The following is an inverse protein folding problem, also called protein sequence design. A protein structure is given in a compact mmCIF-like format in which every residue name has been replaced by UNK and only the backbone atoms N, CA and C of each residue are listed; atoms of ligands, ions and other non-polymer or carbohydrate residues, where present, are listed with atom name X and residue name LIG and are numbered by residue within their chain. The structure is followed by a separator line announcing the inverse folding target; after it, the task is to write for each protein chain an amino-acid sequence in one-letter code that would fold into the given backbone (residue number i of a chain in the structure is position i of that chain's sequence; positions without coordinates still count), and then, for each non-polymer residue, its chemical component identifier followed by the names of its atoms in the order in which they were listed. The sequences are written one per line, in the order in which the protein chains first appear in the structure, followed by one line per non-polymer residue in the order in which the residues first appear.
data_IF_637658059736
#
_entry.id   IF_637658059736
#
_cell.length_a   1.000
_cell.length_b   1.000
_cell.length_c   1.000
_cell.angle_alpha   90.00
_cell.angle_beta   90.00
_cell.angle_gamma   90.00
#
_symmetry.space_group_name_H-M   'P 1'
#
loop_
_entity.id
_entity.type
_entity.pdbx_description
1 polymer ?
#
# COMPACT_ATOMS: atom_id res chain seq x y z
N UNK A 1 -3.93 29.19 -6.43
CA UNK A 1 -4.42 28.48 -5.32
C UNK A 1 -5.60 29.44 -5.10
N UNK A 2 -6.74 29.03 -4.59
CA UNK A 2 -7.92 29.54 -4.01
C UNK A 2 -8.22 30.19 -2.61
N UNK A 3 -8.13 31.19 -2.30
CA UNK A 3 -7.87 31.75 -1.11
C UNK A 3 -8.30 30.99 0.43
N UNK A 4 -9.48 30.09 0.16
CA UNK A 4 -9.59 28.76 1.20
C UNK A 4 -8.21 28.25 1.12
N UNK A 5 -7.99 27.50 0.41
CA UNK A 5 -6.59 26.70 -0.04
C UNK A 5 -5.72 27.56 0.67
N UNK A 6 -5.35 29.18 0.78
CA UNK A 6 -4.28 29.58 1.34
C UNK A 6 -4.36 29.74 2.77
N UNK A 7 -5.45 30.30 3.21
CA UNK A 7 -6.31 30.25 4.28
C UNK A 7 -5.63 29.26 5.26
N UNK A 8 -6.38 27.82 4.98
CA UNK A 8 -6.20 26.85 5.27
C UNK A 8 -4.30 26.21 5.61
N UNK A 9 -3.58 26.57 4.21
CA UNK A 9 -1.88 25.79 4.66
C UNK A 9 -1.55 27.06 5.62
N UNK A 10 -1.96 28.60 5.60
CA UNK A 10 -1.35 29.19 6.66
C UNK A 10 -1.66 28.91 8.16
N UNK A 11 -3.04 28.65 8.34
CA UNK A 11 -3.52 27.85 9.61
C UNK A 11 -2.74 26.39 9.91
N UNK A 12 -2.69 25.64 9.43
CA UNK A 12 -2.06 24.76 9.62
C UNK A 12 -0.35 25.19 10.12
N UNK A 13 0.19 25.99 8.93
CA UNK A 13 1.87 26.29 9.33
C UNK A 13 1.77 26.95 10.71
N UNK A 14 0.66 27.85 11.30
CA UNK A 14 0.79 28.62 11.83
C UNK A 14 0.86 27.44 13.75
N UNK A 15 0.61 26.54 13.57
CA UNK A 15 0.39 25.28 14.65
C UNK A 15 1.62 24.78 14.92
N UNK A 16 2.73 25.19 14.12
CA UNK A 16 4.08 24.98 14.40
C UNK A 16 4.76 25.66 15.18
N UNK A 17 5.57 25.05 16.42
CA UNK A 17 6.08 25.54 17.03
C UNK A 17 7.49 25.22 17.05
N UNK A 18 8.01 24.63 16.34
CA UNK A 18 9.64 24.72 15.48
C UNK A 18 10.35 24.18 16.02
N UNK A 19 10.03 22.99 17.02
CA UNK A 19 10.38 22.18 18.08
C UNK A 19 11.55 21.47 17.95
N UNK A 20 11.32 21.04 16.64
CA UNK A 20 12.43 20.09 15.77
C UNK A 20 12.28 18.87 15.92
N UNK A 21 11.30 17.78 16.99
CA UNK A 21 10.42 16.74 17.04
C UNK A 21 10.79 16.10 15.60
N UNK A 22 10.13 16.79 15.05
CA UNK A 22 10.05 15.90 13.46
C UNK A 22 11.56 15.81 12.68
N UNK A 23 12.64 16.29 13.10
CA UNK A 23 14.18 16.02 12.82
C UNK A 23 14.53 14.75 13.05
N UNK A 24 14.11 13.89 14.27
CA UNK A 24 14.46 12.76 14.64
C UNK A 24 13.89 11.61 13.94
N UNK A 25 12.63 12.07 13.50
CA UNK A 25 12.09 10.98 12.79
C UNK A 25 12.15 10.67 11.50
N UNK A 26 12.86 11.74 10.82
CA UNK A 26 12.47 12.40 9.22
C UNK A 26 13.81 11.39 8.36
N UNK A 27 13.25 10.49 7.92
CA UNK A 27 14.28 9.64 6.63
C UNK A 27 15.00 10.36 5.70
N UNK A 28 14.67 11.12 5.27
CA UNK A 28 14.92 12.26 4.41
C UNK A 28 16.51 13.26 5.39
N UNK A 29 15.78 13.67 6.45
CA UNK A 29 17.18 14.09 7.16
C UNK A 29 18.25 13.12 7.42
N UNK A 30 18.06 11.96 8.13
CA UNK A 30 18.45 10.89 8.29
C UNK A 30 19.49 10.83 6.85
N UNK A 31 19.26 11.14 6.19
CA UNK A 31 20.28 10.93 5.38
C UNK A 31 21.11 12.27 4.44
N UNK A 32 20.43 13.70 4.27
CA UNK A 32 20.95 14.42 3.98
C UNK A 32 21.84 15.68 4.91
N UNK A 33 20.97 14.92 6.45
CA UNK A 33 21.57 16.37 7.42
C UNK A 33 21.29 17.62 7.05
N UNK A 34 20.68 17.84 6.44
CA UNK A 34 19.79 19.53 6.23
C UNK A 34 18.72 19.89 6.34
N UNK A 35 18.96 21.22 7.79
CA UNK A 35 17.18 21.58 8.03
C UNK A 35 16.15 21.41 7.20
N UNK A 36 16.46 22.38 6.03
CA UNK A 36 15.69 22.56 4.68
C UNK A 36 14.75 21.10 4.12
N UNK A 37 15.74 19.96 4.65
CA UNK A 37 15.17 18.86 4.65
C UNK A 37 13.80 17.63 5.49
N UNK A 38 13.71 18.65 6.78
CA UNK A 38 13.00 18.51 7.89
C UNK A 38 11.52 19.31 7.21
N UNK A 39 10.39 18.73 8.52
CA UNK A 39 8.91 19.48 8.17
C UNK A 39 9.21 21.07 8.49
N UNK A 40 10.08 21.37 8.91
CA UNK A 40 9.98 22.56 9.93
C UNK A 40 10.50 23.44 8.74
N UNK A 41 11.89 22.87 8.58
CA UNK A 41 12.57 23.84 7.70
C UNK A 41 12.13 23.82 6.59
N UNK A 42 11.18 22.76 6.22
CA UNK A 42 10.16 22.70 4.53
C UNK A 42 9.16 23.94 4.71
N UNK A 43 8.67 24.18 6.12
CA UNK A 43 7.62 25.26 6.74
C UNK A 43 7.82 26.55 6.48
N UNK A 44 9.11 26.74 6.97
CA UNK A 44 9.66 28.35 7.20
C UNK A 44 9.85 28.56 5.70
N UNK A 45 10.38 27.73 4.74
CA UNK A 45 10.23 27.75 3.07
C UNK A 45 8.97 28.32 2.52
N UNK A 46 8.34 27.31 2.88
CA UNK A 46 6.81 27.88 2.04
C UNK A 46 6.02 29.36 3.40
N UNK A 47 6.16 28.81 3.79
CA UNK A 47 5.78 30.36 4.67
C UNK A 47 6.04 31.47 4.58
N UNK A 48 7.61 31.54 4.08
CA UNK A 48 8.46 33.04 3.13
C UNK A 48 7.91 32.83 2.05
N UNK A 49 7.55 32.34 1.32
CA UNK A 49 7.15 31.75 -0.20
C UNK A 49 6.02 32.39 -0.27
N UNK A 50 5.11 32.30 0.84
CA UNK A 50 3.70 33.06 0.64
C UNK A 50 3.40 34.30 1.31
N UNK A 51 4.53 34.74 1.96
CA UNK A 51 4.54 36.15 2.68
C UNK A 51 4.81 36.99 1.24
N UNK A 52 6.15 36.55 0.34
CA UNK A 52 6.19 36.86 -1.03
C UNK A 52 7.88 37.71 0.07
N UNK A 53 8.12 36.98 0.98
CA UNK A 53 9.48 37.38 1.45
C UNK A 53 11.08 36.79 0.64
N UNK A 54 10.49 35.47 0.33
CA UNK A 54 10.97 35.08 -1.17
C UNK A 54 10.33 34.19 -2.26
N UNK A 55 10.98 34.74 -3.31
CA UNK A 55 10.41 33.54 -4.16
C UNK A 55 10.11 32.52 -4.80
N UNK A 56 8.85 31.61 -5.19
CA UNK A 56 8.90 30.12 -4.97
C UNK A 56 9.60 29.97 -6.27
N UNK A 57 10.80 29.42 -5.72
CA UNK A 57 12.38 28.68 -7.07
C UNK A 57 12.14 27.47 -6.91
N UNK A 58 12.70 27.58 -8.44
CA UNK A 58 13.07 25.87 -8.48
C UNK A 58 13.63 24.96 -7.52
N UNK A 59 15.01 25.82 -6.28
CA UNK A 59 15.33 24.58 -5.39
C UNK A 59 14.29 24.45 -3.90
N UNK A 60 13.02 25.84 -3.97
CA UNK A 60 11.97 25.47 -3.25
C UNK A 60 11.44 24.12 -3.81
N UNK A 61 11.07 24.09 -5.30
CA UNK A 61 10.59 23.21 -5.63
C UNK A 61 11.06 21.49 -5.05
N UNK A 62 12.07 21.60 -5.03
CA UNK A 62 13.12 20.59 -5.42
C UNK A 62 13.31 19.81 -4.34
N UNK A 63 12.99 21.33 -2.82
CA UNK A 63 12.79 21.30 -1.65
C UNK A 63 11.58 20.21 -0.99
N UNK A 64 10.74 20.69 -1.56
CA UNK A 64 9.49 20.27 -1.32
C UNK A 64 9.03 18.86 -2.10
N UNK A 65 9.39 18.37 -3.50
CA UNK A 65 9.49 17.09 -3.97
C UNK A 65 10.10 16.52 -3.07
N UNK A 66 11.05 16.83 -2.24
CA UNK A 66 12.19 15.64 -1.80
C UNK A 66 11.02 14.86 -0.15
N UNK A 67 10.06 15.43 -0.51
CA UNK A 67 9.44 14.30 0.90
C UNK A 67 8.72 13.33 0.73
N UNK A 68 8.85 12.31 1.13
CA UNK A 68 8.50 10.95 1.50
C UNK A 68 6.76 11.10 1.48
N UNK A 69 6.02 12.27 1.94
CA UNK A 69 4.45 12.42 2.81
C UNK A 69 4.33 10.74 4.01
N UNK A 70 5.79 10.19 4.31
CA UNK A 70 5.47 9.18 4.84
C UNK A 70 4.91 9.34 6.59
N UNK A 71 4.56 10.88 6.81
CA UNK A 71 3.75 11.04 8.04
C UNK A 71 4.66 10.54 9.67
N UNK A 72 5.89 10.12 9.59
CA UNK A 72 6.37 10.08 10.89
C UNK A 72 6.36 11.27 11.85
N UNK A 73 6.99 12.47 10.87
CA UNK A 73 6.74 13.99 11.31
C UNK A 73 5.28 14.23 11.75
N UNK A 74 4.35 14.03 11.21
CA UNK A 74 3.26 14.18 11.93
C UNK A 74 2.76 13.31 12.97
N UNK A 75 2.72 11.86 12.94
CA UNK A 75 3.10 11.18 14.46
C UNK A 75 3.74 11.73 15.95
N UNK A 76 4.87 12.50 15.41
CA UNK A 76 6.02 12.63 16.19
C UNK A 76 5.54 13.94 17.23
N UNK A 77 4.71 14.95 16.48
CA UNK A 77 4.83 16.15 17.00
C UNK A 77 3.29 16.38 17.72
N UNK A 78 3.99 17.56 18.68
CA UNK A 78 3.29 17.36 19.71
C UNK A 78 1.99 18.45 19.88
N UNK A 79 2.60 19.48 18.17
CA UNK A 79 1.38 20.01 18.25
C UNK A 79 0.04 19.65 17.17
N UNK A 80 0.14 18.50 16.49
CA UNK A 80 -0.56 17.75 15.77
C UNK A 80 -0.86 18.41 14.36
N UNK A 81 0.21 19.03 14.25
CA UNK A 81 0.16 20.14 12.90
C UNK A 81 0.32 18.89 11.43
N UNK A 82 -0.78 19.10 10.64
CA UNK A 82 -0.94 18.19 9.90
C UNK A 82 0.25 18.11 8.81
N UNK A 83 1.33 17.76 8.68
CA UNK A 83 2.75 17.98 7.77
C UNK A 83 2.51 17.36 6.27
N UNK A 84 1.98 16.27 6.83
CA UNK A 84 1.35 15.21 4.99
C UNK A 84 0.41 16.40 4.02
N UNK A 85 -0.86 17.12 5.10
CA UNK A 85 -1.25 18.10 4.66
C UNK A 85 -0.52 19.70 3.79
N UNK A 86 0.04 19.97 4.69
CA UNK A 86 0.86 21.10 4.20
C UNK A 86 1.61 21.02 2.80
N UNK A 87 2.67 19.40 2.88
CA UNK A 87 3.37 19.36 1.95
C UNK A 87 2.55 19.28 0.77
N UNK A 88 1.48 18.77 0.79
CA UNK A 88 0.50 17.99 -0.59
C UNK A 88 -0.17 19.66 -1.02
N UNK A 89 -0.54 20.48 -0.14
CA UNK A 89 -0.65 22.16 -0.52
C UNK A 89 0.33 22.28 -1.71
N UNK A 90 1.63 22.76 -0.33
CA UNK A 90 2.92 23.33 -1.79
C UNK A 90 3.13 22.69 -2.62
N UNK A 91 3.01 21.20 -2.82
CA UNK A 91 3.29 20.67 -4.33
C UNK A 91 2.12 21.15 -5.28
N UNK A 92 1.21 21.16 -4.54
CA UNK A 92 -0.21 22.07 -5.56
C UNK A 92 0.24 23.60 -6.02
N UNK A 93 0.86 24.21 -5.31
CA UNK A 93 1.39 25.44 -5.46
C UNK A 93 2.61 25.45 -6.53
N UNK A 94 3.45 24.42 -6.32
CA UNK A 94 4.42 24.01 -7.20
C UNK A 94 4.10 23.54 -8.73
N UNK A 95 3.08 22.85 -8.30
CA UNK A 95 2.39 21.81 -9.65
C UNK A 95 1.78 23.38 -10.85
N UNK A 96 1.23 23.87 -9.70
CA UNK A 96 0.42 25.63 -10.69
C UNK A 96 1.85 26.28 -11.34
N UNK A 97 2.86 26.57 -10.53
CA UNK A 97 3.74 27.71 -11.00
C UNK A 97 5.00 26.79 -11.95
N UNK A 98 5.27 25.64 -12.15
CA UNK A 98 6.18 24.92 -13.02
C UNK A 98 5.45 24.03 -13.43
N UNK A 99 4.46 23.34 -13.27
CA UNK A 99 3.76 22.26 -13.59
C UNK A 99 4.34 20.79 -13.42
N UNK A 100 3.73 19.62 -14.40
CA UNK A 100 4.54 18.97 -13.56
C UNK A 100 5.55 17.88 -14.79
N UNK A 101 6.64 17.41 -14.17
CA UNK A 101 7.30 16.97 -15.48
C UNK A 101 6.67 15.79 -16.20
N UNK A 102 7.73 16.09 -17.52
CA UNK A 102 6.89 14.83 -18.32
C UNK A 102 6.60 13.65 -18.11
N UNK A 103 7.56 13.11 -17.62
CA UNK A 103 7.24 11.37 -16.97
C UNK A 103 5.79 11.81 -15.95
N UNK A 104 5.85 12.54 -14.76
CA UNK A 104 4.82 12.38 -13.87
C UNK A 104 3.77 12.40 -14.42
N UNK A 105 3.58 13.49 -14.96
CA UNK A 105 2.49 13.86 -16.36
C UNK A 105 1.87 12.21 -16.95
N UNK A 106 2.53 11.91 -17.37
CA UNK A 106 2.27 10.36 -18.20
C UNK A 106 1.50 9.53 -17.30
N UNK A 107 2.77 9.25 -16.22
CA UNK A 107 2.79 8.05 -15.06
C UNK A 107 1.21 8.33 -14.41
N UNK A 108 0.89 10.09 -13.99
CA UNK A 108 -0.25 10.21 -13.00
C UNK A 108 -1.58 10.05 -14.37
N UNK A 109 -1.76 10.20 -15.44
CA UNK A 109 -2.50 10.48 -16.42
C UNK A 109 -3.01 8.87 -16.72
N UNK A 110 -1.87 7.69 -16.83
CA UNK A 110 -2.45 6.16 -16.87
C UNK A 110 -3.56 6.12 -15.83
N UNK A 111 -2.92 6.58 -14.43
CA UNK A 111 -3.37 5.78 -13.18
C UNK A 111 -4.84 6.67 -12.91
N UNK A 112 -5.18 7.53 -14.27
CA UNK A 112 -6.69 7.71 -14.08
C UNK A 112 -7.58 7.21 -14.86
N UNK A 113 -6.94 6.42 -15.76
CA UNK A 113 -7.63 5.69 -17.08
C UNK A 113 -7.20 4.03 -16.75
N UNK A 114 -8.14 3.46 -16.24
CA UNK A 114 -8.00 2.07 -15.52
C UNK A 114 -8.12 0.97 -17.04
N UNK A 115 -8.63 1.70 -17.87
CA UNK A 115 -8.70 0.59 -19.25
C UNK A 115 -7.28 0.64 -20.10
N UNK A 116 -6.31 2.16 -19.82
CA UNK A 116 -5.65 2.14 -20.46
C UNK A 116 -4.33 1.46 -19.75
N UNK A 117 -4.42 1.51 -18.59
CA UNK A 117 -3.85 1.24 -17.05
C UNK A 117 -3.40 -0.11 -17.68
N UNK A 118 -4.49 -0.98 -17.76
CA UNK A 118 -4.77 -2.38 -17.70
C UNK A 118 -4.18 -2.53 -18.93
N UNK A 119 -4.10 -2.32 -20.10
CA UNK A 119 -3.62 -2.61 -21.47
C UNK A 119 -2.34 -2.57 -21.23
N UNK A 120 -2.00 -0.86 -20.75
CA UNK A 120 -0.11 -0.77 -20.68
C UNK A 120 0.21 -2.15 -19.48
N UNK A 121 -0.26 -2.46 -18.49
CA UNK A 121 -0.17 -3.60 -17.75
C UNK A 121 0.23 -4.95 -18.69
N UNK A 122 -0.80 -5.36 -19.73
CA UNK A 122 -0.53 -6.01 -20.08
C UNK A 122 0.39 -5.94 -21.34
N UNK A 123 0.60 -5.28 -22.08
CA UNK A 123 1.84 -4.49 -22.77
C UNK A 123 3.23 -5.11 -22.09
N UNK A 124 3.32 -4.87 -21.18
CA UNK A 124 4.65 -4.76 -20.01
C UNK A 124 4.43 -5.83 -19.98
N UNK A 125 3.55 -6.72 -19.34
CA UNK A 125 3.51 -8.39 -19.06
C UNK A 125 3.84 -9.27 -20.63
N UNK A 126 3.61 -8.87 -21.47
CA UNK A 126 4.11 -9.48 -23.01
C UNK A 126 5.14 -9.41 -23.01
N UNK A 127 6.30 -8.16 -23.00
CA UNK A 127 7.45 -7.83 -23.92
C UNK A 127 8.30 -7.13 -22.85
N UNK A 128 7.63 -7.23 -21.69
CA UNK A 128 8.81 -7.20 -20.77
C UNK A 128 10.27 -7.08 -20.60
N UNK A 129 10.53 -8.63 -21.20
CA UNK A 129 11.51 -8.86 -21.48
C UNK A 129 12.70 -8.45 -22.17
N UNK A 130 11.97 -7.05 -23.24
CA UNK A 130 12.77 -6.30 -24.14
C UNK A 130 13.55 -5.27 -23.58
N UNK A 131 12.51 -4.39 -22.40
CA UNK A 131 12.82 -3.55 -21.62
C UNK A 131 13.72 -4.15 -20.09
N UNK A 132 13.74 -4.89 -19.51
CA UNK A 132 14.33 -5.86 -18.47
C UNK A 132 15.21 -6.72 -18.47
N UNK A 133 16.46 -7.10 -17.48
CA UNK A 133 17.03 -7.99 -17.56
C UNK A 133 17.04 -8.60 -15.67
N UNK A 134 17.11 -10.43 -15.89
CA UNK A 134 16.56 -10.60 -14.52
C UNK A 134 18.34 -10.08 -13.88
N UNK A 135 17.63 -10.45 -12.39
CA UNK A 135 18.57 -9.58 -11.10
C UNK A 135 18.95 -11.50 -10.16
N UNK A 136 20.14 -11.79 -10.46
CA UNK A 136 20.63 -13.23 -9.91
C UNK A 136 19.44 -14.19 -10.44
N UNK A 137 19.63 -15.20 -11.09
CA UNK A 137 19.18 -16.73 -11.55
C UNK A 137 17.42 -15.97 -12.03
N UNK A 138 17.42 -14.98 -12.02
CA UNK A 138 15.87 -14.97 -13.08
C UNK A 138 14.19 -14.64 -12.19
N UNK A 139 14.26 -15.35 -11.30
CA UNK A 139 13.03 -15.98 -10.34
C UNK A 139 12.14 -14.87 -10.31
N UNK A 140 12.28 -13.86 -9.62
CA UNK A 140 11.27 -12.43 -8.98
C UNK A 140 11.70 -10.98 -9.50
N UNK A 141 12.74 -11.09 -9.50
CA UNK A 141 12.82 -9.52 -9.79
C UNK A 141 13.56 -9.37 -11.06
N UNK A 142 13.74 -7.92 -11.75
CA UNK A 142 13.98 -7.81 -12.50
C UNK A 142 14.58 -6.40 -12.47
N UNK A 143 15.47 -5.82 -13.39
CA UNK A 143 16.45 -4.59 -13.38
C UNK A 143 16.05 -4.15 -14.78
N UNK A 144 15.47 -2.85 -14.77
CA UNK A 144 15.27 -1.82 -16.11
C UNK A 144 16.98 -1.70 -17.07
N UNK A 145 16.61 -1.49 -17.86
CA UNK A 145 18.16 -2.41 -18.72
C UNK A 145 18.43 -0.78 -18.64
N UNK A 146 17.14 0.47 -18.98
CA UNK A 146 17.97 1.93 -19.51
C UNK A 146 17.92 2.44 -18.03
N UNK A 147 18.81 3.63 -17.88
CA UNK A 147 18.79 4.25 -16.27
C UNK A 147 17.62 4.48 -15.88
N UNK A 148 17.14 4.83 -14.50
CA UNK A 148 18.17 4.51 -13.38
C UNK A 148 18.01 2.80 -13.15
N UNK A 149 18.12 1.82 -13.96
CA UNK A 149 18.49 0.48 -13.82
C UNK A 149 17.05 0.15 -12.58
N UNK A 150 16.44 0.52 -12.14
CA UNK A 150 15.73 0.27 -10.87
C UNK A 150 14.83 -1.07 -11.11
N UNK A 151 15.10 -2.08 -9.96
CA UNK A 151 14.76 -3.65 -9.54
C UNK A 151 13.14 -3.63 -9.16
N UNK A 152 12.91 -3.91 -10.26
CA UNK A 152 11.39 -4.40 -10.23
C UNK A 152 10.45 -5.98 -9.77
N UNK A 153 9.55 -6.24 -9.66
CA UNK A 153 8.93 -7.50 -9.31
C UNK A 153 8.49 -7.78 -10.86
N UNK A 154 8.70 -9.17 -11.75
CA UNK A 154 8.27 -9.72 -12.28
C UNK A 154 6.78 -9.17 -12.93
N UNK A 155 6.34 -8.59 -14.05
CA UNK A 155 5.12 -8.18 -14.39
C UNK A 155 4.23 -9.49 -14.04
N UNK A 156 2.84 -9.43 -13.63
CA UNK A 156 1.59 -10.38 -13.67
C UNK A 156 1.37 -10.55 -15.21
N UNK A 157 1.12 -11.76 -15.74
CA UNK A 157 0.34 -11.86 -16.91
C UNK A 157 -0.72 -11.64 -17.10
N UNK A 158 -1.37 -11.61 -16.01
CA UNK A 158 -3.33 -11.16 -15.51
C UNK A 158 -3.32 -10.39 -14.31
N UNK A 159 -4.10 -9.19 -14.53
CA UNK A 159 -4.54 -8.62 -13.08
C UNK A 159 -5.34 -9.51 -12.47
N UNK A 160 -5.83 -8.87 -11.18
CA UNK A 160 -6.54 -9.61 -10.32
C UNK A 160 -8.02 -9.53 -11.04
N UNK A 161 -8.47 -8.66 -11.30
CA UNK A 161 -9.61 -8.40 -11.82
C UNK A 161 -9.71 -9.67 -13.05
N UNK A 162 -8.92 -9.96 -14.15
CA UNK A 162 -8.94 -10.67 -14.97
C UNK A 162 -9.05 -12.52 -14.67
N UNK A 163 -8.04 -12.28 -13.36
CA UNK A 163 -7.81 -13.39 -12.93
C UNK A 163 -9.07 -14.49 -12.10
N UNK A 164 -9.82 -13.07 -11.60
CA UNK A 164 -11.31 -13.76 -10.75
C UNK A 164 -12.40 -13.27 -11.98
N UNK A 165 -12.52 -12.72 -13.08
CA UNK A 165 -13.68 -13.14 -14.16
C UNK A 165 -13.59 -14.51 -14.90
N UNK A 166 -12.27 -14.57 -15.36
CA UNK A 166 -11.70 -16.33 -15.64
C UNK A 166 -11.44 -16.98 -15.18
N UNK A 167 -12.31 -17.15 -13.76
CA UNK A 167 -12.81 -18.20 -12.59
C UNK A 167 -11.46 -18.74 -11.90
N UNK A 168 -10.35 -18.14 -12.12
CA UNK A 168 -9.03 -18.87 -11.21
C UNK A 168 -9.60 -19.18 -10.11
N UNK A 169 -10.03 -18.44 -9.52
CA UNK A 169 -10.84 -19.00 -7.75
C UNK A 169 -11.50 -20.18 -7.99
N UNK A 170 -12.43 -20.35 -8.79
CA UNK A 170 -13.28 -21.49 -8.91
C UNK A 170 -12.28 -22.78 -9.12
N UNK A 171 -11.04 -22.76 -10.11
CA UNK A 171 -10.16 -23.65 -9.99
C UNK A 171 -9.64 -24.40 -9.41
N UNK A 172 -9.21 -23.30 -8.13
CA UNK A 172 -8.65 -23.39 -7.09
C UNK A 172 -10.12 -23.47 -5.66
N UNK A 173 -10.23 -25.28 -5.02
CA UNK A 173 -11.38 -24.75 -4.71
C UNK A 173 -10.87 -24.59 -2.85
N UNK A 174 -12.30 -23.90 -2.41
CA UNK A 174 -11.50 -23.63 -0.89
C UNK A 174 -11.45 -25.29 -0.13
N UNK A 175 -10.65 -25.22 0.37
CA UNK A 175 -10.17 -26.37 1.05
C UNK A 175 -11.23 -27.31 1.56
N UNK A 176 -12.72 -27.26 1.48
CA UNK A 176 -13.58 -28.32 1.89
C UNK A 176 -14.19 -28.67 0.35
N UNK A 177 -13.24 -28.29 -0.34
CA UNK A 177 -13.96 -28.64 -1.77
C UNK A 177 -15.47 -27.93 -2.39
N UNK A 178 -15.54 -26.62 -1.99
CA UNK A 178 -16.86 -26.64 -2.00
C UNK A 178 -16.66 -25.19 -3.37
N UNK A 179 -17.38 -24.92 -4.68
CA UNK A 179 -17.54 -24.18 -5.38
C UNK A 179 -18.16 -23.06 -4.96
N UNK A 180 -17.45 -21.96 -5.53
CA UNK A 180 -17.74 -20.62 -5.11
C UNK A 180 -17.99 -20.02 -6.34
N UNK A 181 -19.53 -19.45 -5.85
CA UNK A 181 -20.18 -18.33 -7.37
C UNK A 181 -19.49 -17.03 -7.11
N UNK A 182 -19.02 -16.86 -8.22
CA UNK A 182 -18.86 -15.78 -8.88
C UNK A 182 -19.37 -15.17 -9.89
N UNK A 183 -19.91 -13.91 -9.49
CA UNK A 183 -21.15 -13.03 -10.63
C UNK A 183 -20.70 -11.64 -11.13
N UNK A 184 -20.34 -11.46 -11.99
CA UNK A 184 -20.44 -10.40 -12.71
C UNK A 184 -21.47 -9.35 -13.03
N UNK A 185 -21.77 -8.49 -12.83
CA UNK A 185 -23.05 -7.87 -13.27
C UNK A 185 -22.80 -6.40 -12.50
N UNK A 186 -23.13 -5.45 -13.51
CA UNK A 186 -23.40 -3.83 -13.32
C UNK A 186 -22.19 -3.42 -12.50
N UNK A 187 -21.03 -3.76 -13.01
CA UNK A 187 -19.17 -3.45 -12.87
C UNK A 187 -19.07 -3.54 -11.88
N UNK A 188 -19.77 -4.74 -10.96
CA UNK A 188 -19.42 -5.69 -9.82
C UNK A 188 -19.48 -6.93 -10.51
N UNK A 189 -17.69 -7.49 -9.29
CA UNK A 189 -17.67 -9.12 -9.19
C UNK A 189 -18.17 -9.26 -7.73
N UNK A 190 -18.96 -10.20 -7.50
CA UNK A 190 -19.81 -10.94 -6.26
C UNK A 190 -18.98 -11.72 -6.44
N UNK A 191 -18.39 -12.25 -4.93
CA UNK A 191 -18.02 -13.77 -4.76
C UNK A 191 -18.07 -13.99 -3.60
N UNK A 192 -19.29 -15.40 -3.35
CA UNK A 192 -20.06 -15.98 -2.53
C UNK A 192 -19.40 -17.03 -2.12
N UNK A 193 -19.11 -17.60 -0.92
CA UNK A 193 -18.83 -18.47 -0.20
C UNK A 193 -20.63 -19.32 -0.20
N UNK A 194 -20.27 -20.77 0.20
CA UNK A 194 -21.52 -21.34 0.15
C UNK A 194 -22.25 -21.08 1.54
N UNK A 195 -21.33 -21.00 2.69
CA UNK A 195 -21.73 -20.77 4.19
C UNK A 195 -21.67 -18.76 4.43
N UNK A 196 -22.52 -18.74 4.05
CA UNK A 196 -22.34 -16.86 4.19
C UNK A 196 -22.41 -16.56 5.44
N UNK A 197 -21.67 -15.93 5.96
CA UNK A 197 -21.50 -15.54 7.43
C UNK A 197 -21.59 -13.81 7.41
N UNK A 198 -21.24 -12.90 6.29
CA UNK A 198 -21.38 -11.92 6.37
C UNK A 198 -21.03 -11.41 4.89
N UNK A 199 -20.92 -10.16 4.54
CA UNK A 199 -20.54 -9.38 2.86
C UNK A 199 -19.14 -8.71 3.57
N UNK A 200 -18.52 -7.95 2.98
CA UNK A 200 -17.04 -7.11 2.69
C UNK A 200 -17.65 -6.62 1.09
N UNK A 201 -17.06 -4.71 1.26
CA UNK A 201 -16.33 -4.52 0.11
C UNK A 201 -15.30 -4.80 -0.05
N UNK A 202 -14.00 -5.10 -1.18
CA UNK A 202 -12.84 -5.28 -1.02
C UNK A 202 -12.25 -4.49 -2.37
N UNK A 203 -11.59 -3.53 -2.15
CA UNK A 203 -10.73 -2.63 -3.14
C UNK A 203 -9.48 -2.90 -3.27
N UNK A 204 -9.17 -3.43 -4.62
CA UNK A 204 -7.95 -4.05 -4.25
C UNK A 204 -6.81 -2.98 -4.79
N UNK A 205 -7.13 -1.44 -5.46
CA UNK A 205 -6.63 -0.31 -5.87
C UNK A 205 -5.58 -1.04 -7.04
N UNK A 206 -5.01 -0.29 -7.58
CA UNK A 206 -3.90 -0.22 -8.79
C UNK A 206 -2.87 -1.20 -8.90
N UNK A 207 -1.96 -1.25 -7.64
CA UNK A 207 -1.23 -2.03 -7.16
C UNK A 207 -1.28 -3.85 -6.71
N UNK A 208 -2.51 -3.86 -5.97
CA UNK A 208 -2.60 -4.92 -5.93
C UNK A 208 -3.79 -5.78 -7.07
N UNK A 209 -4.34 -4.36 -7.73
CA UNK A 209 -4.81 -5.06 -9.01
C UNK A 209 -3.76 -5.74 -10.36
N UNK A 210 -2.81 -4.80 -10.72
CA UNK A 210 -1.65 -5.05 -11.43
C UNK A 210 -0.54 -5.14 -11.66
N UNK A 211 0.23 -5.31 -10.43
CA UNK A 211 1.71 -5.86 -10.01
C UNK A 211 1.49 -6.75 -9.11
N UNK A 212 0.44 -6.97 -8.10
CA UNK A 212 0.71 -7.86 -7.03
C UNK A 212 -0.45 -8.78 -6.86
N UNK A 213 -1.10 -9.32 -8.05
CA UNK A 213 -2.67 -10.04 -8.02
C UNK A 213 -2.47 -10.94 -6.68
N UNK A 214 -1.55 -11.80 -6.65
CA UNK A 214 -1.22 -12.50 -5.48
C UNK A 214 -1.82 -12.25 -4.55
N UNK A 215 -1.23 -11.15 -3.52
CA UNK A 215 -1.97 -10.01 -2.90
C UNK A 215 -3.40 -10.55 -2.45
N UNK A 216 -4.02 -9.66 -4.21
CA UNK A 216 -5.44 -9.91 -3.84
C UNK A 216 -6.03 -11.02 -3.66
N UNK A 217 -5.71 -12.06 -4.74
CA UNK A 217 -6.22 -13.16 -4.83
C UNK A 217 -6.36 -14.26 -3.09
N UNK A 218 -5.01 -13.35 -3.02
CA UNK A 218 -4.95 -14.08 -1.12
C UNK A 218 -5.99 -13.59 -0.14
N UNK A 219 -6.18 -12.34 -0.84
CA UNK A 219 -7.11 -11.29 0.27
C UNK A 219 -8.81 -11.90 -0.01
N UNK A 220 -9.01 -12.11 -1.31
CA UNK A 220 -10.44 -12.96 -1.35
C UNK A 220 -10.35 -14.37 -0.82
N UNK A 221 -9.48 -15.00 -0.86
CA UNK A 221 -8.99 -16.71 -0.62
C UNK A 221 -9.77 -16.29 0.85
N UNK A 222 -9.10 -15.74 2.04
CA UNK A 222 -9.39 -15.12 3.01
C UNK A 222 -10.41 -14.75 3.41
N UNK A 223 -10.96 -13.98 3.04
CA UNK A 223 -12.61 -13.29 2.87
C UNK A 223 -13.42 -14.18 2.69
N UNK A 224 -13.09 -15.65 1.86
CA UNK A 224 -14.21 -16.63 1.72
C UNK A 224 -13.75 -17.42 2.66
N UNK A 225 -12.62 -18.04 3.43
CA UNK A 225 -12.69 -18.75 4.59
C UNK A 225 -13.01 -18.77 5.61
N UNK A 226 -13.70 -17.12 5.87
CA UNK A 226 -13.95 -16.29 7.29
C UNK A 226 -15.59 -16.57 6.70
N UNK A 227 -15.97 -17.05 5.35
CA UNK A 227 -17.92 -17.28 5.47
C UNK A 227 -17.83 -15.31 4.59
N UNK A 228 -17.21 -14.75 4.06
CA UNK A 228 -17.42 -13.77 4.07
C UNK A 228 -17.64 -13.56 2.41
N UNK A 229 -19.03 -12.78 1.90
CA UNK A 229 -19.18 -12.79 0.63
C UNK A 229 -18.70 -11.62 0.15
N UNK A 230 -17.94 -11.38 -0.96
CA UNK A 230 -16.68 -10.53 -1.41
C UNK A 230 -17.43 -9.48 -2.22
N UNK A 231 -17.79 -8.56 -2.81
CA UNK A 231 -18.02 -7.38 -3.16
C UNK A 231 -16.64 -6.68 -4.21
N UNK A 232 -16.39 -6.63 -5.63
CA UNK A 232 -14.88 -6.22 -6.30
C UNK A 232 -15.40 -5.11 -6.78
N UNK A 233 -15.04 -3.77 -7.45
CA UNK A 233 -15.35 -3.00 -8.61
C UNK A 233 -15.12 -3.59 -9.57
N UNK A 234 -15.59 -4.27 -10.81
CA UNK A 234 -15.06 -5.23 -11.88
C UNK A 234 -14.06 -3.67 -12.60
N UNK A 235 -14.41 -2.55 -12.37
CA UNK A 235 -13.02 -1.83 -13.60
C UNK A 235 -12.84 -0.70 -12.16
N UNK A 236 -11.50 -1.57 -11.33
CA UNK A 236 -11.22 0.06 -10.28
C UNK A 236 -10.71 1.19 -10.50
N UNK A 237 -11.39 2.26 -10.00
CA UNK A 237 -10.53 3.16 -10.39
C UNK A 237 -9.57 3.47 -9.36
N UNK A 238 -8.20 4.05 -9.47
CA UNK A 238 -7.89 4.84 -8.66
C UNK A 238 -8.16 5.31 -7.00
N UNK A 239 -7.34 5.44 -5.80
CA UNK A 239 -7.96 5.86 -5.07
C UNK A 239 -7.65 7.44 -4.66
N UNK A 240 -6.73 7.77 -5.78
CA UNK A 240 -6.42 9.53 -5.36
C UNK A 240 -5.05 9.99 -4.55
N UNK A 241 -4.48 8.78 -4.06
CA UNK A 241 -2.91 9.23 -3.07
C UNK A 241 -2.20 9.38 -4.13
N UNK A 242 -2.05 8.85 -5.31
CA UNK A 242 -0.43 9.64 -6.27
C UNK A 242 -0.93 10.62 -6.74
N UNK A 243 -2.30 10.95 -6.77
CA UNK A 243 -2.50 12.48 -7.26
C UNK A 243 -2.36 13.53 -6.50
N UNK A 244 -3.10 13.16 -5.25
CA UNK A 244 -3.16 14.32 -3.87
C UNK A 244 -1.17 14.35 -3.58
N UNK A 245 -0.49 13.44 -3.52
CA UNK A 245 0.62 13.14 -3.21
C UNK A 245 1.90 13.69 -4.16
N UNK A 246 1.04 14.25 -5.20
CA UNK A 246 1.91 15.07 -6.54
C UNK A 246 1.23 16.67 -6.72
N UNK A 247 0.66 17.41 -5.88
CA UNK A 247 0.11 18.44 -5.59
C UNK A 247 -1.32 17.97 -6.83
N UNK A 248 -2.13 17.12 -7.09
CA UNK A 248 -2.68 16.99 -8.01
C UNK A 248 -4.52 16.98 -7.33
N UNK A 249 -4.80 17.74 -6.35
CA UNK A 249 -6.10 17.64 -5.58
C UNK A 249 -7.25 18.05 -6.50
N UNK A 250 -7.01 18.48 -7.71
CA UNK A 250 -8.31 18.42 -8.37
C UNK A 250 -8.45 16.92 -9.22
N UNK A 251 -7.52 16.43 -9.39
CA UNK A 251 -7.87 15.11 -9.74
C UNK A 251 -8.04 13.70 -8.77
N UNK A 252 -7.79 14.44 -7.72
CA UNK A 252 -7.54 13.32 -6.40
C UNK A 252 -9.29 13.20 -6.34
N UNK A 253 -10.01 14.85 -5.81
CA UNK A 253 -11.56 14.88 -5.63
C UNK A 253 -12.28 13.84 -7.01
N UNK A 254 -11.57 14.41 -8.57
CA UNK A 254 -13.01 13.40 -9.71
C UNK A 254 -12.70 12.10 -8.90
N UNK A 255 -11.05 11.58 -8.33
CA UNK A 255 -11.35 9.75 -8.49
C UNK A 255 -11.88 9.81 -7.25
N UNK A 256 -12.26 10.28 -5.98
CA UNK A 256 -13.03 10.42 -4.89
C UNK A 256 -14.50 10.20 -4.71
N UNK A 257 -14.81 11.31 -5.89
CA UNK A 257 -16.20 11.31 -6.29
C UNK A 257 -16.74 10.06 -7.37
N UNK A 258 -15.91 9.40 -8.22
CA UNK A 258 -15.99 8.51 -8.81
C UNK A 258 -16.05 6.93 -7.97
N UNK A 259 -15.25 6.69 -7.21
CA UNK A 259 -15.45 5.86 -5.88
C UNK A 259 -16.73 5.85 -4.87
N UNK A 260 -16.76 7.12 -4.63
CA UNK A 260 -18.29 6.98 -3.88
C UNK A 260 -19.19 6.62 -4.72
N UNK A 261 -19.09 7.31 -5.98
CA UNK A 261 -20.71 6.95 -6.68
C UNK A 261 -20.53 5.74 -7.30
N UNK A 262 -19.48 4.93 -7.43
CA UNK A 262 -19.46 3.45 -8.05
C UNK A 262 -20.16 2.72 -6.28
N UNK A 263 -19.49 3.09 -4.94
CA UNK A 263 -20.08 2.38 -3.86
C UNK A 263 -21.65 2.83 -3.41
N UNK A 264 -21.60 3.75 -3.52
CA UNK A 264 -23.83 4.20 -3.56
C UNK A 264 -24.30 3.44 -4.02
N UNK A 265 -23.21 2.83 -5.49
CA UNK A 265 -24.39 1.50 -6.06
C UNK A 265 -24.00 0.25 -5.86
N UNK A 266 -23.47 0.26 -4.98
CA UNK A 266 -23.67 -1.08 -3.94
C UNK A 266 -24.03 -1.02 -2.62
N UNK A 267 -24.52 0.06 -2.47
CA UNK A 267 -25.08 0.22 -1.12
C UNK A 267 -26.50 0.14 -1.87
N UNK A 268 -27.37 0.73 -2.56
CA UNK A 268 -28.16 0.48 -3.27
C UNK A 268 -28.91 -0.35 -3.48
N UNK A 269 -28.01 -1.55 -3.93
CA UNK A 269 -28.62 -3.09 -3.97
C UNK A 269 -28.87 -3.69 -2.49
N UNK A 270 -28.52 -3.15 -1.15
CA UNK A 270 -28.35 -3.92 -0.39
C UNK A 270 -29.00 -2.96 0.64
N UNK A 271 -30.22 -3.32 0.53
CA UNK A 271 -31.38 -2.36 1.84
C UNK A 271 -31.07 -3.15 2.92
N UNK A 272 -30.43 -4.13 3.60
CA UNK A 272 -29.95 -4.47 4.87
C UNK A 272 -29.39 -3.84 5.31
N UNK A 273 -28.27 -2.93 5.20
CA UNK A 273 -26.85 -2.35 5.78
C UNK A 273 -25.99 -2.14 5.14
N UNK A 274 -25.16 -0.95 5.37
CA UNK A 274 -24.21 -1.20 4.18
C UNK A 274 -22.62 -2.17 4.63
N UNK A 275 -21.92 -2.33 3.74
CA UNK A 275 -21.04 -3.52 3.80
C UNK A 275 -19.64 -2.42 4.59
N UNK A 276 -18.71 -3.01 5.31
CA UNK A 276 -17.59 -2.64 5.40
C UNK A 276 -16.86 -2.79 4.31
N UNK A 277 -15.65 -1.59 4.36
CA UNK A 277 -14.29 -1.89 3.07
C UNK A 277 -13.31 -2.03 3.80
N UNK A 278 -13.05 -3.09 2.82
CA UNK A 278 -11.62 -3.34 3.06
C UNK A 278 -10.13 -3.34 2.22
N UNK A 279 -9.21 -3.38 2.35
CA UNK A 279 -8.22 -3.42 1.60
C UNK A 279 -6.91 -3.80 2.58
N UNK A 280 -6.18 -4.38 1.08
CA UNK A 280 -5.04 -4.70 1.42
C UNK A 280 -3.75 -4.03 1.08
N UNK A 281 -4.06 -2.49 0.65
CA UNK A 281 -2.87 -1.18 0.62
C UNK A 281 -3.35 0.39 1.48
N UNK A 282 -2.70 0.11 2.32
CA UNK A 282 -2.71 0.69 3.42
C UNK A 282 -2.79 2.49 3.19
N UNK A 283 -2.36 2.60 1.61
CA UNK A 283 -2.40 3.90 0.95
C UNK A 283 -3.55 3.96 0.37
N UNK A 284 -4.29 3.06 0.05
CA UNK A 284 -5.70 3.00 -0.17
C UNK A 284 -6.75 3.44 0.61
N UNK A 285 -6.75 2.61 1.73
CA UNK A 285 -7.29 2.71 3.21
C UNK A 285 -7.11 4.44 3.77
N UNK A 286 -6.35 4.71 3.86
CA UNK A 286 -5.93 5.82 4.53
C UNK A 286 -6.76 7.12 3.55
N UNK A 287 -6.52 6.67 2.03
CA UNK A 287 -7.31 7.58 0.80
C UNK A 287 -8.30 7.58 0.84
N UNK A 288 -8.94 6.43 1.00
CA UNK A 288 -10.76 6.11 1.36
C UNK A 288 -11.22 6.79 2.78
N UNK A 289 -10.72 6.68 3.68
CA UNK A 289 -10.61 7.66 5.54
C UNK A 289 -10.47 9.00 5.25
N UNK A 290 -9.60 9.58 3.99
CA UNK A 290 -9.43 11.09 3.84
C UNK A 290 -10.00 11.62 2.94
N UNK A 291 -11.55 10.81 2.53
CA UNK A 291 -12.05 11.33 1.46
C UNK A 291 -13.29 13.11 1.93
N UNK A 292 -13.60 12.75 3.38
CA UNK A 292 -14.20 13.69 4.09
C UNK A 292 -13.29 14.94 3.99
N UNK A 293 -11.79 15.09 4.69
CA UNK A 293 -11.17 16.21 4.14
C UNK A 293 -10.89 16.85 3.11
N UNK A 294 -10.39 15.90 1.93
CA UNK A 294 -10.24 15.96 0.60
C UNK A 294 -11.67 16.91 -0.09
N UNK A 295 -13.29 16.21 0.28
CA UNK A 295 -14.18 17.06 0.04
C UNK A 295 -14.95 17.84 0.64
N UNK A 296 -14.40 18.06 1.78
CA UNK A 296 -14.70 19.21 2.93
C UNK A 296 -15.22 20.35 2.22
N UNK A 297 -15.19 20.79 0.87
CA UNK A 297 -15.76 21.88 0.58
C UNK A 297 -17.64 21.33 0.45
N UNK A 298 -17.42 20.70 0.40
CA UNK A 298 -18.76 20.36 0.07
C UNK A 298 -20.00 19.42 0.81
N UNK A 299 -19.14 19.28 2.60
CA UNK A 299 -20.00 19.13 3.95
C UNK A 299 -20.62 17.55 3.33
N UNK A 300 -19.84 16.49 2.42
CA UNK A 300 -20.54 15.32 2.87
C UNK A 300 -20.75 14.58 3.38
N UNK A 301 -22.16 14.13 3.95
CA UNK A 301 -22.30 12.91 5.16
C UNK A 301 -21.91 11.70 4.66
N UNK A 302 -22.20 11.49 3.47
CA UNK A 302 -22.04 10.27 2.95
C UNK A 302 -20.75 9.87 3.04
N UNK A 303 -19.34 10.78 2.40
CA UNK A 303 -18.59 10.71 2.85
C UNK A 303 -17.33 10.42 3.93
N UNK A 304 -18.55 10.76 5.16
CA UNK A 304 -17.71 10.01 6.70
C UNK A 304 -18.51 9.41 7.33
N UNK A 305 -19.82 9.12 6.94
CA UNK A 305 -20.22 7.70 6.89
C UNK A 305 -19.67 6.18 6.35
N UNK A 306 -19.08 6.18 5.13
CA UNK A 306 -18.11 5.98 4.12
C UNK A 306 -16.96 5.61 4.83
N UNK A 307 -16.05 6.79 5.98
CA UNK A 307 -15.00 6.42 6.14
C UNK A 307 -15.00 5.70 7.42
N UNK A 308 -15.78 5.90 7.96
CA UNK A 308 -16.09 4.67 9.24
C UNK A 308 -16.16 3.20 9.12
N UNK A 309 -16.24 2.91 7.83
CA UNK A 309 -16.51 1.75 7.52
C UNK A 309 -15.04 1.31 6.81
N UNK A 310 -14.05 2.19 7.12
CA UNK A 310 -12.57 1.77 6.28
C UNK A 310 -11.83 0.51 7.42
N UNK A 311 -11.87 -0.10 7.00
CA UNK A 311 -10.91 -1.71 7.22
C UNK A 311 -9.32 -1.58 6.89
N UNK A 312 -8.35 -1.62 7.28
CA UNK A 312 -7.30 -2.41 6.69
C UNK A 312 -7.61 -3.85 6.78
N UNK A 313 -7.65 -4.86 5.69
CA UNK A 313 -7.75 -6.06 6.39
C UNK A 313 -7.09 -7.16 7.75
N UNK A 314 -5.76 -6.38 8.02
CA UNK A 314 -5.35 -7.30 9.26
C UNK A 314 -6.37 -6.88 10.04
N UNK A 315 -6.81 -5.64 10.25
CA UNK A 315 -8.06 -5.42 11.92
C UNK A 315 -9.37 -6.06 11.41
N UNK A 316 -9.80 -6.12 10.13
CA UNK A 316 -11.03 -6.75 9.42
C UNK A 316 -10.98 -7.66 10.17
N UNK A 317 -10.00 -9.19 9.49
CA UNK A 317 -9.54 -9.89 10.01
C UNK A 317 -9.36 -10.12 11.44
N UNK A 318 -8.63 -9.44 12.39
CA UNK A 318 -8.41 -9.56 13.96
C UNK A 318 -9.75 -9.08 14.30
N UNK A 319 -10.67 -8.56 14.02
CA UNK A 319 -11.95 -8.60 14.75
C UNK A 319 -13.17 -9.29 14.23
N UNK A 320 -13.38 -9.97 13.05
CA UNK A 320 -14.30 -11.01 12.67
C UNK A 320 -13.98 -12.06 12.12
N UNK A 321 -12.47 -12.51 12.44
CA UNK A 321 -12.23 -13.97 12.05
C UNK A 321 -12.76 -15.11 13.08
N UNK A 322 -12.95 -16.45 13.18
CA UNK A 322 -13.85 -17.26 14.16
C UNK A 322 -12.64 -17.38 15.18
N UNK A 323 -12.91 -17.33 16.76
CA UNK A 323 -11.77 -18.00 17.56
C UNK A 323 -10.92 -18.97 17.02
N UNK A 324 -9.16 -19.19 17.10
CA UNK A 324 -8.80 -20.16 17.05
C UNK A 324 -8.97 -20.54 15.14
N UNK A 325 -8.85 -19.50 14.26
CA UNK A 325 -8.98 -20.14 12.54
C UNK A 325 -7.59 -20.48 12.48
N UNK A 326 -7.04 -19.58 13.27
CA UNK A 326 -5.36 -20.37 12.32
C UNK A 326 -5.05 -21.53 13.20
N UNK A 327 -5.43 -21.28 14.96
CA UNK A 327 -4.74 -22.42 15.67
C UNK A 327 -5.54 -23.69 15.33
N UNK A 328 -6.82 -23.82 14.96
CA UNK A 328 -7.01 -25.64 14.74
C UNK A 328 -6.88 -25.78 13.71
N UNK A 329 -5.56 -25.09 12.76
CA UNK A 329 -5.12 -25.71 11.76
C UNK A 329 -3.67 -26.38 12.17
N UNK A 330 -3.30 -26.05 13.06
CA UNK A 330 -1.84 -26.59 13.16
C UNK A 330 -1.76 -27.71 13.79
N UNK A 331 -3.07 -28.27 14.38
CA UNK A 331 -3.17 -29.73 15.33
C UNK A 331 -3.40 -30.16 14.18
N UNK A 332 -3.88 -30.42 12.70
CA UNK A 332 -4.09 -30.96 11.99
C UNK A 332 -3.23 -31.11 10.55
N UNK A 333 -1.84 -30.60 10.73
CA UNK A 333 -0.28 -30.63 9.59
C UNK A 333 -0.03 -31.73 10.36
N UNK A 334 0.72 -32.41 9.27
CA UNK A 334 1.31 -33.75 9.24
C UNK A 334 2.23 -33.64 10.45
N UNK A 335 2.56 -34.52 10.67
CA UNK A 335 3.56 -34.58 12.09
C UNK A 335 4.98 -33.92 11.38
N UNK A 336 5.12 -34.27 9.89
CA UNK A 336 6.77 -33.72 10.07
C UNK A 336 6.80 -31.89 9.89
N UNK A 337 5.91 -31.57 9.48
CA UNK A 337 5.88 -30.25 9.64
C UNK A 337 6.13 -29.74 11.44
N UNK A 338 5.55 -30.38 12.28
CA UNK A 338 6.24 -29.88 13.75
C UNK A 338 7.37 -30.00 13.87
N UNK A 339 8.03 -30.98 13.25
CA UNK A 339 9.76 -31.16 13.82
C UNK A 339 11.04 -30.41 12.69
N UNK A 340 9.82 -29.12 12.06
CA UNK A 340 10.76 -28.43 11.73
C UNK A 340 11.26 -27.05 12.30
N UNK A 341 12.48 -26.76 12.04
CA UNK A 341 12.47 -25.03 12.73
C UNK A 341 12.12 -24.31 12.31
N UNK A 342 11.39 -23.53 13.53
CA UNK A 342 10.76 -22.38 13.11
C UNK A 342 11.22 -21.18 12.03
N UNK A 343 10.56 -20.83 11.25
CA UNK A 343 10.79 -19.98 9.95
C UNK A 343 11.05 -18.22 10.74
N UNK A 344 12.21 -18.06 10.91
CA UNK A 344 12.46 -16.76 11.30
C UNK A 344 11.63 -15.50 10.37
N UNK A 345 10.80 -14.56 11.01
CA UNK A 345 10.04 -13.93 10.53
C UNK A 345 10.26 -12.40 11.23
N UNK A 346 10.46 -11.47 10.34
CA UNK A 346 10.06 -10.15 11.26
C UNK A 346 9.68 -9.17 10.43
N UNK A 347 8.86 -8.21 11.12
CA UNK A 347 7.39 -7.18 10.39
C UNK A 347 8.01 -5.95 9.64
N UNK A 348 7.81 -5.07 8.70
CA UNK A 348 7.96 -4.01 8.99
C UNK A 348 6.12 -3.11 8.81
N UNK A 349 6.25 -2.16 9.91
CA UNK A 349 5.30 -1.39 10.01
C UNK A 349 5.54 -0.50 8.76
N UNK A 350 4.39 -0.54 8.14
CA UNK A 350 4.54 -0.01 6.63
C UNK A 350 3.47 1.90 7.27
N UNK A 351 4.41 2.87 6.78
CA UNK A 351 4.09 4.40 7.21
C UNK A 351 2.53 4.49 7.42
N UNK A 352 2.08 4.26 6.19
CA UNK A 352 0.41 4.39 5.94
C UNK A 352 -0.16 3.69 7.28
N UNK A 353 -0.03 2.18 7.56
CA UNK A 353 -0.50 1.44 7.81
C UNK A 353 -0.60 2.14 9.83
N UNK A 354 1.07 2.02 10.01
CA UNK A 354 1.09 2.50 11.30
C UNK A 354 1.11 4.02 12.01
N UNK A 355 1.19 4.86 11.32
CA UNK A 355 1.09 6.39 11.34
C UNK A 355 -0.37 7.31 10.46
N UNK A 356 -0.91 6.81 9.70
CA UNK A 356 -1.93 6.92 9.07
C UNK A 356 -2.86 6.51 9.51
N UNK A 357 -3.38 5.48 9.79
CA UNK A 357 -4.55 4.29 10.46
C UNK A 357 -4.11 3.81 11.64
N UNK A 358 -2.92 4.15 12.58
CA UNK A 358 -2.96 3.68 13.68
C UNK A 358 -2.64 2.26 14.07
N UNK A 359 -2.56 1.28 13.11
CA UNK A 359 -2.51 -0.07 13.19
C UNK A 359 -1.03 -0.91 12.71
N UNK A 360 -0.86 -1.32 14.16
CA UNK A 360 0.48 -1.64 14.51
C UNK A 360 0.47 -3.58 15.25
N UNK A 361 -0.52 -3.42 16.00
CA UNK A 361 -0.85 -4.92 16.81
C UNK A 361 -1.42 -5.61 16.05
N UNK A 362 -2.62 -4.96 15.22
CA UNK A 362 -3.18 -6.27 14.57
C UNK A 362 -3.01 -7.42 13.42
N UNK A 363 -1.52 -6.98 12.95
CA UNK A 363 -0.98 -8.00 12.27
C UNK A 363 0.22 -8.57 13.20
N UNK A 364 0.61 -7.97 13.94
CA UNK A 364 1.37 -8.92 14.80
C UNK A 364 0.63 -10.33 15.64
N UNK A 365 -0.01 -10.17 15.82
CA UNK A 365 -1.26 -10.76 16.50
C UNK A 365 -1.60 -11.74 15.80
N UNK A 366 -1.95 -11.52 14.68
CA UNK A 366 -2.34 -12.63 13.10
C UNK A 366 -0.84 -13.40 13.35
N UNK A 367 0.16 -12.68 12.96
CA UNK A 367 1.24 -13.57 12.52
C UNK A 367 2.10 -14.51 13.33
N UNK A 368 1.67 -14.17 14.44
CA UNK A 368 1.99 -14.83 16.10
C UNK A 368 0.64 -16.38 16.37
N UNK A 369 -0.34 -16.31 15.20
CA UNK A 369 -1.07 -17.52 15.02
C UNK A 369 -0.31 -18.51 14.53
N UNK A 370 0.62 -17.85 13.23
CA UNK A 370 0.75 -18.75 12.05
C UNK A 370 1.80 -20.30 12.87
N UNK A 371 0.95 -21.82 12.47
CA UNK A 371 2.38 -22.64 12.84
C UNK A 371 4.00 -22.13 11.97
N UNK A 372 4.94 -22.60 12.49
CA UNK A 372 6.12 -22.69 12.29
C UNK A 372 6.80 -21.30 11.73
N UNK A 373 6.19 -20.11 12.58
CA UNK A 373 6.83 -18.84 12.21
C UNK A 373 7.57 -18.74 13.65
N UNK A 374 8.29 -17.82 13.60
CA UNK A 374 9.22 -17.63 14.77
C UNK A 374 9.13 -15.71 14.48
N UNK A 375 8.44 -14.56 15.35
CA UNK A 375 8.11 -13.48 14.88
C UNK A 375 9.27 -12.94 15.88
N UNK A 376 10.40 -12.05 14.82
CA UNK A 376 11.22 -11.65 15.70
C UNK A 376 11.10 -9.92 15.06
N UNK A 377 11.08 -8.91 16.71
CA UNK A 377 11.06 -7.59 16.02
C UNK A 377 12.63 -6.72 15.21
N UNK A 378 12.85 -6.26 14.24
CA UNK A 378 13.56 -5.22 13.89
C UNK A 378 13.82 -3.92 14.99
N UNK A 379 15.10 -3.47 14.86
CA UNK A 379 15.22 -2.25 15.77
C UNK A 379 14.35 -1.13 15.64
N UNK A 380 14.33 -0.91 13.86
CA UNK A 380 13.05 0.23 13.82
C UNK A 380 12.19 -0.31 12.58
N UNK A 381 11.04 -0.83 13.13
CA UNK A 381 9.81 -1.45 12.34
C UNK A 381 9.09 -0.03 11.49
N UNK A 382 9.13 0.55 12.13
CA UNK A 382 8.27 1.32 11.76
C UNK A 382 9.44 2.78 10.88
N UNK A 383 10.45 2.71 11.16
CA UNK A 383 11.50 3.28 9.78
C UNK A 383 11.21 2.87 8.11
N UNK A 384 11.02 4.19 7.24
CA UNK A 384 10.90 3.73 6.41
C UNK A 384 11.55 3.38 5.51
N UNK A 385 10.73 2.31 4.59
CA UNK A 385 11.26 1.71 3.48
C UNK A 385 12.06 2.18 2.09
N UNK A 386 11.74 3.83 2.22
CA UNK A 386 12.26 4.33 0.87
C UNK A 386 11.36 4.68 -0.27
N UNK A 387 10.25 3.71 -0.49
CA UNK A 387 9.03 3.87 -1.32
C UNK A 387 7.95 4.95 -1.41
N UNK A 388 8.19 5.52 -0.31
CA UNK A 388 7.13 6.97 -0.81
C UNK A 388 5.73 6.43 -2.19
N UNK A 389 5.37 5.80 -2.32
CA UNK A 389 4.94 5.86 -3.60
C UNK A 389 5.50 5.65 -5.21
N UNK A 390 5.38 6.94 -5.51
CA UNK A 390 5.73 7.98 -6.93
C UNK A 390 6.93 8.07 -6.71
N UNK A 391 8.03 8.48 -4.76
CA UNK A 391 8.96 9.03 -4.68
C UNK A 391 9.95 8.33 -5.43
N UNK A 392 10.31 6.71 -5.54
CA UNK A 392 11.41 6.18 -5.88
C UNK A 392 11.76 6.40 -7.11
N UNK A 393 10.40 6.66 -7.96
CA UNK A 393 10.73 6.96 -9.34
C UNK A 393 11.05 8.30 -9.75
N UNK A 394 10.91 9.67 -9.17
CA UNK A 394 11.13 10.70 -8.91
C UNK A 394 13.02 11.40 -8.45
N UNK A 395 13.13 10.38 -7.57
CA UNK A 395 14.02 10.58 -6.23
C UNK A 395 14.73 9.07 -6.26
N UNK A 396 15.32 8.05 -7.13
CA UNK A 396 15.93 7.16 -6.68
C UNK A 396 16.73 7.01 -6.12
N UNK A 397 17.76 7.60 -6.04
CA UNK A 397 19.31 7.48 -4.93
C UNK A 397 19.18 8.07 -3.80
N UNK A 398 17.91 9.16 -3.00
CA UNK A 398 17.33 8.89 -2.11
C UNK A 398 16.79 7.45 -1.70
N UNK A 399 16.15 7.33 -2.29
CA UNK A 399 14.90 6.18 -1.97
C UNK A 399 15.45 4.85 -1.61
N UNK A 400 17.11 4.39 -2.75
CA UNK A 400 18.09 3.41 -2.41
C UNK A 400 18.69 3.29 -0.91
N UNK A 401 19.58 4.92 -0.68
CA UNK A 401 19.87 5.24 0.56
C UNK A 401 18.97 4.88 1.60
N UNK A 402 17.79 5.18 1.81
CA UNK A 402 16.59 4.77 2.95
C UNK A 402 16.44 3.08 2.43
N UNK A 403 16.55 2.74 1.69
CA UNK A 403 16.11 1.27 1.35
C UNK A 403 17.38 0.41 1.93
N UNK A 404 18.24 0.72 1.85
CA UNK A 404 19.40 0.05 2.58
C UNK A 404 19.99 -0.11 3.87
N UNK A 405 19.30 1.48 4.53
CA UNK A 405 19.05 1.53 6.03
C UNK A 405 18.27 0.35 6.70
N UNK A 406 16.93 0.32 5.87
CA UNK A 406 15.87 -1.19 5.88
C UNK A 406 16.35 -2.53 6.03
N UNK A 407 16.97 -2.80 4.84
CA UNK A 407 18.21 -3.78 4.64
C UNK A 407 18.68 -4.00 5.63
N UNK A 408 19.68 -3.01 6.25
CA UNK A 408 20.24 -3.45 7.45
C UNK A 408 19.94 -3.91 8.82
N UNK A 409 18.27 -3.10 9.00
CA UNK A 409 17.61 -3.77 10.09
C UNK A 409 16.92 -5.06 9.94
N UNK A 410 16.45 -5.54 8.80
CA UNK A 410 16.79 -6.66 8.39
C UNK A 410 17.41 -7.66 8.77
N UNK A 411 18.53 -7.62 8.31
CA UNK A 411 19.68 -8.41 8.44
C UNK A 411 20.11 -8.21 9.57
N UNK A 412 20.15 -7.49 10.71
CA UNK A 412 20.41 -7.48 12.13
C UNK A 412 19.54 -8.34 12.76
N UNK A 413 17.96 -8.49 12.31
CA UNK A 413 17.32 -9.64 12.91
C UNK A 413 17.86 -11.28 12.25
N UNK A 414 18.11 -11.59 11.71
CA UNK A 414 18.69 -13.15 11.13
C UNK A 414 17.23 -13.03 10.50
N UNK A 415 16.33 -12.45 10.18
CA UNK A 415 15.37 -13.32 9.36
C UNK A 415 15.65 -13.30 8.07
N UNK A 416 14.63 -14.99 8.21
CA UNK A 416 14.68 -15.18 6.73
C UNK A 416 13.55 -14.70 5.68
N UNK A 417 12.38 -14.04 6.26
CA UNK A 417 10.95 -13.62 5.89
C UNK A 417 10.54 -12.25 6.01
N UNK A 418 10.25 -11.41 5.55
CA UNK A 418 10.00 -10.19 5.97
C UNK A 418 8.30 -10.24 5.85
N UNK A 419 7.41 -10.02 6.56
CA UNK A 419 5.82 -9.59 6.06
C UNK A 419 6.03 -7.60 6.73
N UNK A 420 4.70 -7.35 5.77
CA UNK A 420 4.38 -6.06 5.58
C UNK A 420 2.70 -6.09 4.83
N UNK A 421 1.73 -5.43 5.37
CA UNK A 421 0.80 -4.92 5.57
C UNK A 421 0.71 -4.19 4.07
N UNK A 422 1.69 -3.45 3.53
CA UNK A 422 1.76 -2.72 2.58
C UNK A 422 2.63 -2.98 1.08
N UNK A 423 1.73 -3.06 -0.33
CA UNK A 423 2.35 -3.66 -1.77
C UNK A 423 3.39 -2.77 -2.02
N UNK A 424 3.30 -1.66 -1.78
CA UNK A 424 4.59 -0.60 -2.16
C UNK A 424 5.81 -0.66 -0.90
N UNK A 425 5.97 -0.81 -0.18
CA UNK A 425 6.46 -1.59 0.72
C UNK A 425 7.76 -2.67 0.65
N UNK A 426 6.63 -3.91 0.06
CA UNK A 426 6.43 -5.52 -0.61
C UNK A 426 8.18 -5.22 -1.46
N UNK A 427 7.57 -4.75 -2.73
CA UNK A 427 8.37 -4.40 -3.53
C UNK A 427 9.64 -3.40 -3.24
N UNK A 428 9.53 -2.43 -2.60
CA UNK A 428 10.78 -1.51 -2.29
C UNK A 428 11.59 -2.31 -1.34
N UNK A 429 11.43 -2.83 -0.22
CA UNK A 429 11.92 -3.96 0.38
C UNK A 429 12.64 -4.97 -0.43
N UNK A 430 11.32 -5.75 -0.91
CA UNK A 430 12.41 -6.71 -1.99
C UNK A 430 13.44 -6.23 -2.91
N UNK A 431 13.60 -4.95 -3.55
CA UNK A 431 14.25 -4.41 -4.54
C UNK A 431 15.49 -3.82 -3.36
N UNK A 432 15.47 -3.46 -2.33
CA UNK A 432 16.37 -3.11 -1.68
C UNK A 432 17.33 -4.75 -1.12
N UNK A 433 16.87 -5.87 -0.66
CA UNK A 433 17.41 -7.22 -0.43
C UNK A 433 18.14 -7.33 -1.98
N UNK A 434 17.97 -7.63 -2.83
CA UNK A 434 18.06 -7.47 -3.86
C UNK A 434 19.23 -7.17 -4.65
N UNK A 435 19.20 -5.52 -3.85
CA UNK A 435 20.38 -4.87 -4.63
C UNK A 435 21.44 -4.96 -3.49
N UNK A 436 21.10 -5.45 -2.13
CA UNK A 436 22.21 -5.62 -1.00
C UNK A 436 22.48 -7.36 -1.42
N UNK A 437 22.22 -7.89 -2.18
CA UNK A 437 22.63 -9.66 -2.42
C UNK A 437 21.80 -10.60 -1.77
N UNK A 438 20.88 -10.17 -0.80
CA UNK A 438 20.27 -10.62 -0.03
C UNK A 438 19.13 -11.16 -0.57
N UNK A 439 18.77 -12.04 -1.51
CA UNK A 439 17.58 -12.12 -2.56
C UNK A 439 17.48 -14.06 -1.62
N UNK A 440 17.85 -14.19 -1.16
CA UNK A 440 17.20 -15.52 0.00
C UNK A 440 16.59 -14.85 0.71
N UNK A 441 16.37 -13.67 1.33
CA UNK A 441 15.28 -13.28 2.45
C UNK A 441 14.08 -13.48 1.57
N UNK A 442 12.88 -13.43 1.72
CA UNK A 442 11.72 -13.43 1.08
C UNK A 442 11.07 -12.58 1.62
N UNK A 443 9.97 -11.48 0.98
CA UNK A 443 9.05 -10.56 1.37
C UNK A 443 7.73 -10.91 1.03
N UNK A 444 6.68 -10.81 1.76
CA UNK A 444 5.27 -11.58 1.83
C UNK A 444 4.38 -10.13 2.22
N UNK A 445 3.33 -10.06 1.78
CA UNK A 445 2.46 -9.56 2.28
C UNK A 445 1.68 -10.37 3.51
N UNK A 446 0.84 -9.20 4.35
CA UNK A 446 0.61 -9.95 5.64
C UNK A 446 -0.29 -10.90 5.16
N UNK A 447 -1.24 -10.47 4.20
CA UNK A 447 -2.76 -11.63 3.63
C UNK A 447 -2.24 -13.05 3.00
N UNK A 448 -1.06 -12.67 2.63
CA UNK A 448 -0.43 -13.88 1.68
C UNK A 448 -0.11 -15.26 2.56
N UNK A 449 0.72 -14.56 3.84
CA UNK A 449 0.80 -15.72 5.10
C UNK A 449 -0.47 -16.15 5.26
N UNK A 450 -1.27 -15.23 5.74
CA UNK A 450 -3.08 -15.55 6.86
C UNK A 450 -3.47 -16.65 5.71
N UNK A 451 -3.78 -16.07 4.37
CA UNK A 451 -4.57 -17.16 3.24
C UNK A 451 -3.72 -18.80 3.49
N UNK A 452 -2.44 -18.58 3.36
CA UNK A 452 -1.79 -20.10 2.89
C UNK A 452 -2.06 -20.70 4.11
N UNK A 453 -1.58 -20.43 5.67
CA UNK A 453 -1.96 -21.10 6.66
C UNK A 453 -3.49 -21.40 6.83
N UNK A 454 -4.54 -20.69 5.91
CA UNK A 454 -5.25 -21.58 5.93
C UNK A 454 -5.83 -22.28 5.35
N UNK A 455 -5.21 -22.40 3.99
CA UNK A 455 -6.27 -23.24 2.74
C UNK A 455 -5.06 -24.51 2.61
N UNK A 456 -3.89 -24.78 3.74
CA UNK A 456 -3.36 -25.97 4.06
C UNK A 456 -2.24 -26.28 2.96
N UNK A 457 -2.16 -25.37 2.00
CA UNK A 457 -0.69 -25.77 1.58
C UNK A 457 0.37 -25.51 2.65
N UNK A 458 0.80 -26.59 3.57
CA UNK A 458 2.15 -25.97 4.49
C UNK A 458 3.13 -26.10 3.79
N UNK A 459 3.41 -27.24 2.74
CA UNK A 459 4.32 -27.19 1.85
C UNK A 459 4.61 -25.19 1.79
N UNK A 460 3.74 -24.69 1.28
CA UNK A 460 4.22 -23.13 0.46
C UNK A 460 4.70 -22.37 1.72
N UNK A 461 5.03 -22.74 2.71
CA UNK A 461 5.76 -21.84 3.83
C UNK A 461 7.42 -22.59 4.20
N UNK A 462 7.14 -23.87 3.14
CA UNK A 462 8.48 -24.75 3.44
C UNK A 462 8.84 -24.59 2.20
N UNK A 463 7.82 -24.47 0.64
CA UNK A 463 8.60 -24.33 -0.52
C UNK A 463 9.02 -22.94 -1.19
N UNK A 464 8.69 -22.03 -0.17
CA UNK A 464 9.09 -20.63 -0.50
C UNK A 464 10.61 -20.61 -0.37
N UNK A 465 11.18 -21.67 0.77
CA UNK A 465 12.96 -21.63 0.21
C UNK A 465 13.16 -22.13 -1.77
N UNK A 466 12.15 -22.69 -2.27
CA UNK A 466 12.34 -22.65 -3.41
C UNK A 466 11.60 -22.23 -4.58
N UNK A 467 12.34 -20.68 -5.10
CA UNK A 467 11.08 -20.19 -5.95
C UNK A 467 11.11 -20.57 -7.39
N UNK A 468 10.79 -22.47 -7.44
CA UNK A 468 10.99 -22.33 -8.43
C UNK A 468 9.27 -22.46 -9.07
N UNK A 469 8.17 -22.95 -8.27
CA UNK A 469 7.07 -23.88 -7.99
C UNK A 469 6.20 -22.47 -8.53
N UNK A 470 5.96 -21.42 -8.44
CA UNK A 470 5.06 -20.71 -9.24
C UNK A 470 5.04 -20.45 -10.74
N UNK A 471 4.57 -21.63 -11.55
CA UNK A 471 4.35 -21.14 -12.95
C UNK A 471 2.83 -20.88 -12.97
#
# INVERSE_FOLDING_TARGET
MNDTTRARLLNDLSKCGRCGFCQAVCPIYREEGKEFSVARGKFILIEAALDGKIRLSRPIRDVVESCLVCKSCRAACPSGVRTDAIISAARELVAERYGLGARRRVALSLLRRPRLLTAAAWIAGRFWRLGFAPVNNGREQWRLRLPPGQVFPRPPRRSLINSLILGELAKRPTRDGNPVKVFVSKGKITISPLARQGAAVFFPGCLVNLVLPRVGLATVQLLLAMGIETVIPAAPVCCGMPHYVNGRRDQAVRLAKANLSWLASVDADRPRGRLPLVFSCPSCAEAWRGYPDLLSAEGDASAREMAARVYDISVFVAGHAPAGLFRKRASAAPTEVAQAEPIKLTYHDSCHLAQALGVRSEPRALLKQLPGISLGEMPDPGGCCGSGGTFGLFHPDLSRRIARRKVEMINATGARMVATGCPACLIQIGQGLAEAGRSEVVVRHTVELLAEALIGDSSGIQKVADPADVD
#
